data_IF_652799005675
#
_entry.id   IF_652799005675
#
_cell.length_a   1.000
_cell.length_b   1.000
_cell.length_c   1.000
_cell.angle_alpha   90.00
_cell.angle_beta   90.00
_cell.angle_gamma   90.00
#
_symmetry.space_group_name_H-M   'P 1'
#
loop_
_entity.id
_entity.type
_entity.pdbx_description
1 polymer ?
#
# COMPACT_ATOMS: atom_id res chain seq x y z
N UNK A 1 -33.91 15.98 -18.01
CA UNK A 1 -33.74 15.17 -18.94
C UNK A 1 -32.05 14.78 -19.01
N UNK A 2 -31.36 13.68 -18.51
CA UNK A 2 -30.21 13.40 -18.44
C UNK A 2 -29.73 12.92 -19.21
N UNK A 3 -28.15 14.29 -19.91
CA UNK A 3 -27.81 13.99 -20.86
C UNK A 3 -27.08 12.46 -20.71
N UNK A 4 -27.31 11.23 -22.05
CA UNK A 4 -26.93 10.42 -21.99
C UNK A 4 -24.95 10.15 -22.11
N UNK A 5 -24.80 9.49 -21.79
CA UNK A 5 -23.09 9.07 -21.60
C UNK A 5 -22.65 8.64 -22.59
N UNK A 6 -21.68 9.27 -23.20
CA UNK A 6 -20.90 9.43 -24.44
C UNK A 6 -19.65 8.73 -24.15
N UNK A 7 -19.84 7.81 -25.77
CA UNK A 7 -18.59 6.49 -25.96
C UNK A 7 -17.94 7.12 -26.82
N UNK A 8 -16.40 6.82 -27.23
CA UNK A 8 -15.56 7.17 -28.58
C UNK A 8 -14.41 6.62 -28.64
N UNK A 9 -13.20 6.13 -29.34
CA UNK A 9 -11.92 5.18 -29.06
C UNK A 9 -10.78 6.18 -29.40
N UNK A 10 -9.89 5.43 -30.55
CA UNK A 10 -8.74 5.02 -29.93
C UNK A 10 -7.19 6.21 -30.32
N UNK A 11 -7.56 7.32 -30.84
CA UNK A 11 -6.72 8.07 -31.49
C UNK A 11 -5.82 9.07 -30.79
N UNK A 12 -5.42 8.69 -29.54
CA UNK A 12 -4.90 9.92 -28.52
C UNK A 12 -3.48 9.99 -27.94
N UNK A 13 -2.66 8.70 -28.15
CA UNK A 13 -1.33 8.80 -27.77
C UNK A 13 -0.31 9.92 -28.38
N UNK A 14 -0.60 9.51 -29.91
CA UNK A 14 0.52 11.15 -30.72
C UNK A 14 -0.26 12.66 -30.35
N UNK A 15 -1.50 12.79 -29.82
CA UNK A 15 -1.85 13.60 -29.78
C UNK A 15 -1.42 14.07 -28.62
N UNK A 16 -1.18 13.87 -27.73
CA UNK A 16 -0.62 13.96 -26.18
C UNK A 16 0.99 14.35 -26.62
N UNK A 17 2.05 13.32 -27.16
CA UNK A 17 3.25 13.88 -27.68
C UNK A 17 2.88 15.32 -28.42
N UNK A 18 2.48 15.51 -29.31
CA UNK A 18 2.40 16.40 -30.05
C UNK A 18 2.04 17.80 -29.17
N UNK A 19 0.94 17.99 -28.52
CA UNK A 19 0.83 18.75 -27.21
C UNK A 19 1.84 19.12 -26.13
N UNK A 20 2.60 18.14 -25.81
CA UNK A 20 3.75 17.90 -24.95
C UNK A 20 5.05 18.67 -25.65
N UNK A 21 5.00 18.26 -27.16
CA UNK A 21 6.32 19.35 -27.72
C UNK A 21 5.57 20.74 -28.12
N UNK A 22 4.50 20.84 -28.29
CA UNK A 22 4.04 22.34 -28.18
C UNK A 22 4.27 23.13 -26.55
N UNK A 23 3.59 22.62 -25.95
CA UNK A 23 4.04 22.84 -24.66
C UNK A 23 5.95 23.68 -24.10
N UNK A 24 6.84 22.48 -25.00
CA UNK A 24 8.23 22.92 -25.03
C UNK A 24 8.90 23.44 -23.21
N UNK A 25 9.43 24.28 -23.01
CA UNK A 25 9.81 24.88 -21.63
C UNK A 25 8.84 25.40 -20.88
N UNK A 26 7.50 25.72 -21.48
CA UNK A 26 6.43 26.29 -20.87
C UNK A 26 6.16 24.95 -19.68
N UNK A 27 5.53 25.20 -18.59
CA UNK A 27 5.02 24.41 -17.42
C UNK A 27 4.06 23.61 -18.06
N UNK A 28 3.94 21.69 -17.60
CA UNK A 28 3.03 21.12 -18.29
C UNK A 28 2.84 20.25 -16.87
N UNK A 29 2.93 19.98 -16.08
CA UNK A 29 2.62 19.58 -14.99
C UNK A 29 3.25 20.35 -13.95
N UNK A 30 2.30 20.23 -12.93
CA UNK A 30 2.85 21.27 -11.48
C UNK A 30 2.52 19.85 -10.38
N UNK A 31 3.21 19.45 -9.43
CA UNK A 31 2.14 18.70 -8.44
C UNK A 31 3.49 19.11 -7.02
N UNK A 32 2.84 19.14 -6.35
CA UNK A 32 3.36 19.93 -5.02
C UNK A 32 4.29 21.92 -5.07
N UNK A 33 5.76 21.23 -5.08
CA UNK A 33 6.49 21.95 -4.79
C UNK A 33 7.10 22.23 -6.24
N UNK A 34 6.94 20.90 -7.18
CA UNK A 34 7.62 20.85 -8.11
C UNK A 34 6.17 20.94 -9.55
N UNK A 35 7.46 21.39 -10.90
CA UNK A 35 6.97 22.03 -12.00
C UNK A 35 7.83 21.19 -13.22
N UNK A 36 7.47 20.73 -13.53
CA UNK A 36 7.93 19.89 -15.04
C UNK A 36 7.43 20.92 -16.34
N UNK A 37 8.08 20.75 -17.07
CA UNK A 37 7.78 21.60 -18.91
C UNK A 37 7.77 20.66 -19.73
N UNK A 38 6.95 20.89 -20.87
CA UNK A 38 6.74 19.83 -21.89
C UNK A 38 8.31 18.94 -22.57
N UNK A 39 9.04 19.65 -22.79
CA UNK A 39 10.43 18.81 -22.96
C UNK A 39 10.88 17.94 -22.16
N UNK A 40 10.73 18.38 -20.83
CA UNK A 40 11.22 17.18 -19.59
C UNK A 40 10.21 16.05 -19.41
N UNK A 41 9.01 16.02 -19.47
CA UNK A 41 8.19 14.94 -19.81
C UNK A 41 8.62 14.17 -20.85
N UNK A 42 8.64 14.83 -22.15
CA UNK A 42 8.74 14.08 -23.39
C UNK A 42 10.46 13.18 -22.88
N UNK A 43 11.65 14.01 -22.49
CA UNK A 43 12.60 12.92 -21.95
C UNK A 43 12.41 11.98 -20.73
N UNK A 44 11.75 12.05 -19.92
CA UNK A 44 11.52 11.42 -18.67
C UNK A 44 11.40 9.89 -18.92
N UNK A 45 12.46 9.51 -18.62
CA UNK A 45 12.41 7.91 -18.30
C UNK A 45 11.84 7.22 -17.30
N UNK A 46 11.16 6.08 -17.32
CA UNK A 46 10.90 5.46 -15.68
C UNK A 46 11.64 5.71 -14.99
N UNK A 47 13.18 6.08 -14.70
CA UNK A 47 14.57 5.89 -13.46
C UNK A 47 14.16 6.92 -13.62
N UNK A 48 13.42 8.24 -13.47
CA UNK A 48 13.87 9.65 -12.36
C UNK A 48 13.19 9.07 -10.69
N UNK A 49 13.71 8.68 -10.15
CA UNK A 49 13.07 8.54 -8.72
C UNK A 49 13.43 9.67 -7.55
N UNK A 50 13.79 11.22 -8.47
CA UNK A 50 14.19 11.72 -7.14
C UNK A 50 12.25 12.60 -7.77
N UNK A 51 11.19 12.65 -8.83
CA UNK A 51 10.23 13.35 -8.59
C UNK A 51 9.32 12.09 -7.39
N UNK A 52 9.40 12.57 -6.05
CA UNK A 52 8.23 12.06 -5.40
C UNK A 52 7.39 11.14 -5.15
N UNK A 53 7.35 10.07 -4.45
CA UNK A 53 6.05 9.34 -4.87
C UNK A 53 4.58 10.18 -4.80
N UNK A 54 4.04 11.06 -5.40
CA UNK A 54 2.81 12.00 -5.43
C UNK A 54 2.18 11.51 -7.17
N UNK A 55 1.04 12.00 -6.99
CA UNK A 55 0.04 11.62 -8.04
C UNK A 55 0.95 11.80 -9.48
N UNK A 56 2.05 12.38 -9.75
CA UNK A 56 2.99 12.88 -10.91
C UNK A 56 3.35 11.55 -11.50
N UNK A 57 4.10 11.03 -10.28
CA UNK A 57 4.80 9.76 -10.63
C UNK A 57 3.60 8.38 -12.06
N UNK A 58 2.37 8.16 -11.19
CA UNK A 58 1.60 7.33 -11.80
C UNK A 58 1.39 7.82 -13.75
N UNK A 59 1.35 9.31 -13.42
CA UNK A 59 1.29 9.78 -14.90
C UNK A 59 2.30 9.70 -15.92
N UNK A 60 3.52 10.52 -15.37
CA UNK A 60 4.43 9.84 -15.88
C UNK A 60 4.89 8.70 -16.03
N UNK A 61 4.30 7.86 -15.56
CA UNK A 61 4.81 6.18 -15.53
C UNK A 61 3.62 5.80 -17.08
N UNK A 62 2.65 6.70 -16.91
CA UNK A 62 1.62 6.22 -18.11
C UNK A 62 2.08 6.08 -19.64
N UNK A 63 2.52 7.68 -19.30
CA UNK A 63 3.37 8.05 -20.43
C UNK A 63 4.53 7.72 -20.79
N UNK A 64 5.36 7.00 -20.41
CA UNK A 64 6.37 6.28 -20.68
C UNK A 64 6.48 5.09 -21.43
N UNK A 65 5.58 4.68 -20.43
CA UNK A 65 4.63 3.00 -21.03
C UNK A 65 3.90 2.92 -22.46
N UNK A 66 3.78 4.38 -23.41
CA UNK A 66 2.80 4.47 -24.17
C UNK A 66 1.11 3.76 -24.39
N UNK A 67 1.14 4.03 -22.80
CA UNK A 67 -0.49 3.77 -22.60
C UNK A 67 -1.40 4.37 -23.45
N UNK A 68 -2.27 3.75 -24.59
CA UNK A 68 -3.34 3.87 -25.04
C UNK A 68 -4.25 4.75 -24.22
N UNK A 69 -4.14 5.87 -24.17
CA UNK A 69 -5.16 6.78 -23.52
C UNK A 69 -7.06 5.86 -23.74
N UNK A 70 -7.04 5.68 -22.94
CA UNK A 70 -8.98 5.06 -23.05
C UNK A 70 -9.61 6.41 -23.06
N UNK A 71 -10.13 6.72 -23.95
CA UNK A 71 -10.78 8.06 -24.34
C UNK A 71 -11.53 7.72 -22.96
N UNK A 72 -12.54 9.63 -22.49
CA UNK A 72 -13.79 9.86 -22.47
C UNK A 72 -13.48 10.86 -23.02
N UNK A 73 -14.76 11.29 -23.45
CA UNK A 73 -15.82 12.37 -24.27
C UNK A 73 -14.65 13.94 -24.96
N UNK A 74 -13.69 13.41 -25.85
CA UNK A 74 -12.62 14.66 -26.76
C UNK A 74 -13.33 15.75 -26.63
N UNK A 75 -15.08 15.62 -27.17
CA UNK A 75 -15.65 17.03 -27.89
C UNK A 75 -15.71 18.35 -26.80
N UNK A 76 -16.04 17.68 -25.79
CA UNK A 76 -16.21 18.97 -24.41
C UNK A 76 -15.11 19.23 -23.86
N UNK A 77 -14.38 18.39 -23.49
CA UNK A 77 -13.09 18.65 -22.74
C UNK A 77 -11.93 19.58 -24.26
N UNK A 78 -12.09 19.09 -24.84
CA UNK A 78 -11.15 19.45 -26.14
C UNK A 78 -12.06 21.06 -26.19
N UNK A 79 -13.18 21.32 -26.67
CA UNK A 79 -13.50 22.31 -26.35
C UNK A 79 -13.24 23.39 -25.56
N UNK A 80 -13.19 22.86 -24.35
CA UNK A 80 -13.04 23.78 -23.45
C UNK A 80 -11.68 23.47 -22.88
N UNK A 81 -10.74 23.01 -23.40
CA UNK A 81 -9.40 22.71 -23.47
C UNK A 81 -8.57 23.53 -24.95
N UNK A 82 -9.03 23.55 -25.33
CA UNK A 82 -8.59 24.03 -27.16
C UNK A 82 -8.24 25.55 -26.51
N UNK A 83 -8.52 26.17 -25.47
CA UNK A 83 -8.64 27.36 -25.06
C UNK A 83 -7.15 27.53 -24.67
N UNK A 84 -6.23 28.43 -25.47
CA UNK A 84 -5.13 28.96 -24.74
C UNK A 84 -4.08 28.84 -24.46
N UNK A 85 -5.60 29.16 -23.03
CA UNK A 85 -5.17 29.18 -21.62
C UNK A 85 -5.55 28.42 -20.54
N UNK A 86 -6.18 27.67 -21.59
CA UNK A 86 -7.08 26.55 -20.26
C UNK A 86 -6.09 25.83 -18.68
N UNK A 87 -6.38 26.01 -17.82
CA UNK A 87 -5.93 25.54 -16.38
C UNK A 87 -6.40 24.41 -15.98
N UNK A 88 -5.56 23.27 -16.05
CA UNK A 88 -6.55 22.13 -15.52
C UNK A 88 -5.79 21.88 -14.15
N UNK A 89 -6.97 21.49 -13.23
CA UNK A 89 -7.07 21.09 -11.77
C UNK A 89 -7.17 19.43 -11.94
N UNK A 90 -6.31 18.84 -11.17
CA UNK A 90 -6.90 17.39 -10.91
C UNK A 90 -6.52 17.22 -9.52
N UNK A 91 -7.46 16.92 -8.55
CA UNK A 91 -7.75 16.74 -7.51
C UNK A 91 -8.10 15.50 -7.02
N UNK A 92 -8.46 14.20 -7.81
CA UNK A 92 -8.51 12.87 -7.37
C UNK A 92 -7.31 12.24 -7.77
N UNK A 93 -7.22 11.00 -7.55
CA UNK A 93 -6.02 10.41 -7.98
C UNK A 93 -6.01 10.25 -9.30
N UNK A 94 -4.79 10.10 -10.32
CA UNK A 94 -4.22 9.96 -11.96
C UNK A 94 -4.89 8.80 -12.32
N UNK A 95 -5.52 7.85 -11.52
CA UNK A 95 -5.75 6.80 -12.20
C UNK A 95 -7.90 6.96 -12.04
N UNK A 96 -7.97 6.39 -13.72
CA UNK A 96 -9.68 6.80 -14.01
C UNK A 96 -9.64 8.23 -14.61
N UNK A 97 -10.58 9.03 -14.49
CA UNK A 97 -11.11 9.66 -14.85
C UNK A 97 -9.99 11.13 -14.75
N UNK A 98 -9.29 11.40 -13.43
CA UNK A 98 -8.33 12.46 -13.28
C UNK A 98 -7.33 12.14 -13.96
N UNK A 99 -6.96 10.94 -14.73
CA UNK A 99 -5.98 10.81 -15.23
C UNK A 99 -6.26 10.81 -17.05
N UNK A 100 -7.66 10.57 -17.30
CA UNK A 100 -7.66 10.86 -18.48
C UNK A 100 -7.76 12.23 -19.03
N UNK A 101 -8.48 13.30 -17.79
CA UNK A 101 -8.44 14.52 -18.02
C UNK A 101 -6.59 15.13 -17.85
N UNK A 102 -6.38 14.65 -17.53
CA UNK A 102 -4.82 15.30 -17.39
C UNK A 102 -4.16 14.88 -18.71
N UNK A 103 -4.13 13.86 -19.59
CA UNK A 103 -4.05 13.62 -20.87
C UNK A 103 -4.64 13.90 -21.66
N UNK A 104 -5.74 14.51 -21.63
CA UNK A 104 -6.59 14.98 -22.72
C UNK A 104 -6.38 16.86 -22.65
N UNK A 105 -5.50 17.38 -21.62
CA UNK A 105 -4.81 18.10 -21.36
C UNK A 105 -3.87 19.06 -22.09
N UNK A 106 -2.95 17.70 -21.87
CA UNK A 106 -1.82 17.95 -22.60
C UNK A 106 -1.96 17.52 -24.21
N UNK A 107 -3.04 16.68 -24.20
CA UNK A 107 -3.15 16.66 -26.19
C UNK A 107 -3.92 18.19 -26.31
N UNK A 108 -4.51 18.61 -25.57
CA UNK A 108 -4.73 19.92 -26.47
C UNK A 108 -3.70 20.94 -26.19
N UNK A 109 -2.08 20.38 -25.16
CA UNK A 109 -1.06 21.68 -25.32
C UNK A 109 -1.53 22.41 -23.79
N UNK A 110 -2.16 22.23 -23.11
CA UNK A 110 -2.38 22.67 -21.62
C UNK A 110 -1.94 22.50 -20.20
N UNK A 111 -1.60 23.41 -19.89
CA UNK A 111 -0.61 22.75 -18.43
C UNK A 111 -1.74 21.81 -17.27
N UNK A 112 -1.30 20.93 -16.48
CA UNK A 112 -1.71 20.27 -15.64
C UNK A 112 -1.40 20.28 -14.40
N UNK A 113 -2.31 20.88 -13.35
CA UNK A 113 -1.94 21.06 -11.85
C UNK A 113 -2.64 19.56 -11.14
N UNK A 114 -1.94 18.80 -10.49
CA UNK A 114 -2.06 17.70 -9.92
C UNK A 114 -1.64 17.83 -8.25
N UNK A 115 -3.13 18.01 -7.42
CA UNK A 115 -3.09 17.95 -5.93
C UNK A 115 -3.99 16.82 -5.50
N UNK A 116 -3.84 16.54 -3.80
CA UNK A 116 -4.54 15.51 -3.14
C UNK A 116 -5.62 16.67 -2.77
N UNK A 117 -6.99 16.61 -3.07
CA UNK A 117 -8.37 16.50 -2.60
C UNK A 117 -8.49 16.28 -1.23
N UNK A 118 -7.79 16.33 -0.10
CA UNK A 118 -7.71 15.44 1.35
C UNK A 118 -8.83 16.78 2.11
N UNK A 119 -9.90 16.65 1.49
CA UNK A 119 -11.18 17.74 2.14
C UNK A 119 -11.52 19.49 1.42
N UNK A 120 -12.68 19.82 1.96
CA UNK A 120 -13.30 20.56 1.18
C UNK A 120 -12.31 21.89 1.18
N UNK A 121 -12.15 22.51 2.18
CA UNK A 121 -10.95 23.48 2.31
C UNK A 121 -9.85 23.57 1.51
N UNK A 122 -9.24 22.37 1.42
CA UNK A 122 -7.67 21.88 0.32
C UNK A 122 -8.07 22.38 -1.12
N UNK A 123 -9.25 21.56 -1.21
CA UNK A 123 -9.65 21.78 -2.92
C UNK A 123 -9.90 23.37 -3.56
N UNK A 124 -11.02 23.77 -2.74
CA UNK A 124 -11.13 25.58 -3.19
C UNK A 124 -9.91 26.17 -3.05
N UNK A 125 -8.92 25.89 -1.92
CA UNK A 125 -7.31 26.62 -1.41
C UNK A 125 -6.95 26.21 -3.41
N UNK A 126 -6.86 24.90 -3.83
CA UNK A 126 -5.57 24.69 -4.73
C UNK A 126 -6.46 25.00 -5.72
N UNK A 127 -8.06 25.54 -6.23
CA UNK A 127 -8.65 25.64 -7.03
C UNK A 127 -8.31 27.43 -7.18
N UNK A 128 -8.43 27.88 -6.94
CA UNK A 128 -8.06 29.26 -6.43
C UNK A 128 -7.10 30.33 -6.84
N UNK A 129 -5.71 28.67 -5.63
CA UNK A 129 -4.40 29.11 -6.38
C UNK A 129 -3.85 28.91 -7.68
N UNK A 130 -4.82 27.90 -8.24
CA UNK A 130 -3.95 27.43 -9.69
C UNK A 130 -4.92 28.37 -10.48
N UNK A 131 -5.89 28.98 -10.48
CA UNK A 131 -6.74 30.03 -11.12
C UNK A 131 -7.02 28.70 -12.23
N UNK A 132 -8.10 27.56 -11.60
CA UNK A 132 -8.51 26.41 -12.39
C UNK A 132 -9.82 26.94 -13.37
N UNK A 133 -9.54 26.62 -14.49
CA UNK A 133 -10.45 27.04 -15.74
C UNK A 133 -11.63 25.63 -15.85
N UNK A 134 -10.70 24.16 -15.90
CA UNK A 134 -10.61 23.24 -15.73
C UNK A 134 -10.78 22.33 -14.19
N UNK A 135 -11.30 21.66 -13.85
CA UNK A 135 -11.19 20.69 -12.38
C UNK A 135 -11.84 19.31 -12.61
N UNK A 136 -11.34 18.72 -11.88
CA UNK A 136 -12.02 17.31 -11.83
C UNK A 136 -11.48 16.80 -9.80
N UNK A 137 -12.65 16.96 -9.26
CA UNK A 137 -12.58 16.56 -7.77
C UNK A 137 -13.23 15.69 -7.71
N UNK A 138 -12.83 15.21 -6.13
CA UNK A 138 -13.32 13.75 -5.93
C UNK A 138 -15.06 14.10 -5.85
N UNK A 139 -15.77 13.15 -5.50
CA UNK A 139 -17.37 13.21 -5.47
C UNK A 139 -17.50 13.32 -3.74
N UNK A 140 -16.99 13.08 -2.67
CA UNK A 140 -17.14 12.87 -1.66
C UNK A 140 -16.67 14.40 -1.04
N UNK A 141 -15.69 14.98 -1.79
CA UNK A 141 -15.82 16.56 -1.33
C UNK A 141 -16.89 17.33 -2.43
N UNK A 142 -17.02 16.91 -3.09
CA UNK A 142 -18.41 17.94 -4.16
C UNK A 142 -19.49 17.97 -3.07
N UNK A 143 -19.50 16.49 -2.50
CA UNK A 143 -20.67 16.51 -1.54
C UNK A 143 -20.70 17.93 -0.42
N UNK A 144 -19.46 18.25 0.22
CA UNK A 144 -18.92 18.24 1.50
C UNK A 144 -18.74 20.00 0.96
N UNK A 145 -18.94 20.76 0.30
CA UNK A 145 -18.39 21.94 -0.57
C UNK A 145 -19.47 23.26 -0.78
N UNK A 146 -20.94 22.82 -0.33
CA UNK A 146 -21.56 23.38 0.19
C UNK A 146 -21.18 23.65 1.91
N UNK A 147 -20.91 23.10 2.71
CA UNK A 147 -20.83 23.09 4.21
C UNK A 147 -19.76 23.83 4.46
N UNK A 148 -18.72 24.17 3.47
CA UNK A 148 -17.15 24.78 3.77
C UNK A 148 -17.32 26.09 3.29
N UNK A 149 -17.26 26.76 4.52
CA UNK A 149 -16.96 28.12 4.66
C UNK A 149 -15.90 29.11 4.04
N UNK A 150 -15.05 28.41 3.37
CA UNK A 150 -13.74 28.64 2.34
C UNK A 150 -14.36 28.61 1.17
N UNK A 151 -15.31 28.04 0.87
CA UNK A 151 -16.27 27.77 -0.60
C UNK A 151 -16.49 28.89 -0.90
N UNK A 152 -17.55 28.98 -0.28
CA UNK A 152 -18.63 30.84 -0.52
C UNK A 152 -16.99 32.05 -0.54
N UNK A 153 -16.43 32.30 -0.26
CA UNK A 153 -15.62 33.48 -0.19
C UNK A 153 -14.09 32.77 -1.37
N UNK A 154 -14.17 32.06 -2.04
CA UNK A 154 -13.06 31.79 -3.50
C UNK A 154 -13.49 32.45 -4.16
N UNK A 155 -12.70 33.20 -5.20
CA UNK A 155 -12.46 33.47 -6.20
C UNK A 155 -12.60 32.42 -7.57
N UNK A 156 -13.45 31.79 -7.73
CA UNK A 156 -13.30 30.92 -8.76
C UNK A 156 -14.51 31.13 -9.70
N UNK A 157 -14.51 32.18 -10.00
CA UNK A 157 -14.77 33.37 -11.49
C UNK A 157 -14.31 32.23 -12.80
N UNK A 158 -13.15 32.04 -12.85
CA UNK A 158 -12.70 32.00 -14.18
C UNK A 158 -12.63 30.27 -14.30
N UNK A 159 -13.24 29.27 -13.25
CA UNK A 159 -13.87 27.91 -13.32
C UNK A 159 -15.06 27.40 -14.23
N UNK A 160 -14.28 27.37 -15.20
CA UNK A 160 -15.76 26.99 -16.48
C UNK A 160 -16.21 25.26 -16.49
N UNK A 161 -15.39 24.82 -16.11
CA UNK A 161 -15.73 23.15 -16.21
C UNK A 161 -15.38 22.09 -14.85
N UNK A 162 -16.42 22.09 -14.50
CA UNK A 162 -16.56 21.13 -13.00
C UNK A 162 -16.72 19.89 -13.26
N UNK A 163 -15.73 18.71 -12.77
CA UNK A 163 -15.80 16.99 -13.23
C UNK A 163 -15.96 16.79 -12.17
N UNK A 164 -16.59 15.49 -11.77
CA UNK A 164 -16.38 14.35 -11.14
C UNK A 164 -16.37 12.70 -11.48
N UNK A 165 -16.01 12.17 -10.99
CA UNK A 165 -15.86 10.33 -11.89
C UNK A 165 -17.63 9.78 -10.86
N UNK A 166 -18.26 9.63 -12.08
CA UNK A 166 -19.89 9.16 -11.67
C UNK A 166 -19.98 7.81 -11.45
N UNK A 167 -18.70 6.93 -11.33
CA UNK A 167 -18.32 5.59 -10.83
C UNK A 167 -18.82 5.62 -9.51
N UNK A 168 -18.14 6.81 -9.06
CA UNK A 168 -18.37 6.47 -7.13
C UNK A 168 -19.80 6.83 -6.89
N UNK A 169 -20.65 6.91 -7.78
CA UNK A 169 -22.34 7.40 -7.63
C UNK A 169 -22.44 8.99 -8.22
N UNK A 170 -23.89 9.44 -8.68
CA UNK A 170 -24.00 10.75 -8.68
C UNK A 170 -24.20 11.29 -7.51
N UNK A 171 -24.60 12.50 -8.29
CA UNK A 171 -24.82 14.02 -7.41
C UNK A 171 -26.51 13.83 -7.59
N UNK A 172 -27.39 13.82 -6.12
CA UNK A 172 -28.84 13.98 -6.54
C UNK A 172 -29.16 15.67 -7.00
N UNK A 173 -30.51 16.08 -7.58
CA UNK A 173 -30.78 17.15 -7.89
C UNK A 173 -30.25 18.32 -6.85
N UNK A 174 -30.79 18.10 -5.46
CA UNK A 174 -30.38 18.78 -4.27
C UNK A 174 -29.24 18.82 -4.48
N UNK A 175 -28.54 18.07 -3.76
CA UNK A 175 -26.73 18.28 -4.19
C UNK A 175 -26.06 19.17 -5.44
N UNK A 176 -26.78 18.60 -6.69
CA UNK A 176 -26.14 19.37 -8.37
C UNK A 176 -26.70 20.90 -7.75
N UNK A 177 -27.99 21.28 -6.90
CA UNK A 177 -28.06 22.34 -6.72
C UNK A 177 -27.08 23.25 -5.49
N UNK A 178 -27.07 22.63 -4.67
CA UNK A 178 -26.42 23.01 -3.62
C UNK A 178 -24.86 23.34 -4.03
N UNK A 179 -24.38 22.41 -4.86
CA UNK A 179 -22.95 22.81 -5.23
C UNK A 179 -22.58 24.05 -6.52
N UNK A 180 -23.99 24.02 -6.99
CA UNK A 180 -24.18 25.19 -8.18
C UNK A 180 -24.04 26.53 -7.55
N UNK A 181 -24.94 26.35 -6.44
CA UNK A 181 -25.35 28.13 -5.65
C UNK A 181 -24.00 27.73 -5.16
N UNK A 182 -23.11 27.86 -4.46
CA UNK A 182 -22.18 27.38 -3.69
C UNK A 182 -21.05 28.17 -4.43
N UNK A 183 -20.47 27.53 -5.55
CA UNK A 183 -19.42 27.70 -6.74
C UNK A 183 -19.67 28.30 -8.19
N UNK A 184 -21.11 28.86 -8.34
CA UNK A 184 -21.54 29.48 -9.25
C UNK A 184 -21.67 28.53 -10.83
N UNK A 185 -20.83 27.05 -10.38
CA UNK A 185 -20.91 26.31 -11.72
C UNK A 185 -21.37 25.26 -11.64
N UNK A 186 -21.88 24.02 -12.27
CA UNK A 186 -23.34 22.72 -12.59
C UNK A 186 -22.20 21.95 -12.74
N UNK A 187 -21.71 20.62 -11.37
CA UNK A 187 -20.73 20.24 -11.43
C UNK A 187 -21.17 18.92 -12.50
N UNK A 188 -20.33 18.37 -13.34
CA UNK A 188 -20.43 17.56 -14.29
C UNK A 188 -20.16 16.10 -14.09
N UNK A 189 -21.05 14.53 -13.96
CA UNK A 189 -20.04 13.15 -13.49
C UNK A 189 -19.95 12.93 -14.96
N UNK A 190 -18.62 12.50 -14.62
CA UNK A 190 -17.84 11.61 -15.66
C UNK A 190 -17.76 10.34 -15.46
N UNK A 191 -17.87 9.26 -16.59
CA UNK A 191 -17.96 7.80 -16.29
C UNK A 191 -16.29 8.18 -17.52
N UNK A 192 -15.72 7.44 -16.17
CA UNK A 192 -14.40 6.64 -17.49
C UNK A 192 -14.48 5.51 -18.28
N UNK A 193 -14.08 5.62 -19.40
CA UNK A 193 -13.85 4.31 -19.98
C UNK A 193 -13.65 2.92 -19.12
N UNK A 194 -14.59 2.69 -18.48
CA UNK A 194 -14.98 1.36 -17.15
C UNK A 194 -13.38 1.34 -17.14
N UNK A 195 -13.25 0.99 -15.34
CA UNK A 195 -12.11 0.29 -14.78
C UNK A 195 -11.65 -1.31 -15.28
N UNK A 196 -12.78 -1.97 -15.94
CA UNK A 196 -12.00 -2.74 -17.40
C UNK A 196 -11.43 -2.33 -18.15
N UNK A 197 -10.93 -1.08 -18.62
CA UNK A 197 -10.11 -0.76 -19.57
C UNK A 197 -8.30 -0.80 -18.96
N UNK A 198 -8.66 0.01 -18.03
CA UNK A 198 -7.09 0.02 -17.33
C UNK A 198 -6.89 -1.32 -16.91
N UNK A 199 -7.61 -2.09 -15.77
CA UNK A 199 -7.37 -3.61 -16.12
C UNK A 199 -6.97 -4.44 -16.96
N UNK A 200 -7.64 -4.11 -18.10
CA UNK A 200 -7.46 -4.91 -19.38
C UNK A 200 -5.93 -4.49 -19.64
N UNK A 201 -5.67 -3.25 -19.66
CA UNK A 201 -3.84 -2.72 -20.29
C UNK A 201 -3.29 -3.22 -19.48
N UNK A 202 -3.59 -3.58 -18.17
CA UNK A 202 -2.19 -4.00 -17.01
C UNK A 202 -2.18 -5.63 -17.45
N UNK A 203 -3.61 -6.15 -17.93
CA UNK A 203 -3.90 -7.77 -18.54
C UNK A 203 -2.74 -7.97 -19.26
N UNK A 204 -3.13 -6.95 -20.67
CA UNK A 204 -2.27 -7.40 -22.02
C UNK A 204 -0.76 -6.93 -21.83
N UNK A 205 -0.24 -6.13 -20.77
CA UNK A 205 1.49 -5.62 -20.40
C UNK A 205 1.65 -6.83 -19.94
N UNK A 206 1.16 -7.68 -18.55
CA UNK A 206 1.77 -8.42 -17.66
C UNK A 206 1.24 -9.99 -18.87
N UNK A 207 0.55 -10.35 -19.95
CA UNK A 207 0.47 -11.17 -20.82
C UNK A 207 2.01 -11.09 -21.98
N UNK A 208 2.02 -9.96 -22.11
CA UNK A 208 3.45 -10.35 -22.89
C UNK A 208 4.77 -10.41 -22.42
N UNK A 209 4.65 -10.43 -21.13
CA UNK A 209 5.71 -10.85 -20.49
C UNK A 209 6.23 -12.41 -20.88
N UNK A 210 7.59 -12.85 -21.26
CA UNK A 210 7.78 -14.06 -21.26
C UNK A 210 7.57 -15.30 -20.38
N UNK A 211 6.60 -15.92 -20.68
CA UNK A 211 6.70 -17.07 -19.31
C UNK A 211 4.78 -17.10 -18.91
N UNK A 212 4.21 -15.92 -18.65
CA UNK A 212 2.79 -15.80 -18.50
C UNK A 212 1.86 -16.49 -19.40
N UNK A 213 0.79 -17.14 -18.64
CA UNK A 213 0.21 -18.22 -19.79
C UNK A 213 -1.56 -17.25 -19.34
N UNK A 214 -1.48 -17.16 -18.49
CA UNK A 214 -3.13 -16.48 -18.08
C UNK A 214 -3.05 -15.19 -16.89
N UNK A 215 -3.38 -14.47 -17.34
CA UNK A 215 -3.85 -13.01 -16.37
C UNK A 215 -4.72 -12.95 -15.93
N UNK A 216 -4.88 -12.46 -14.72
CA UNK A 216 -6.60 -11.63 -13.78
C UNK A 216 -6.04 -10.73 -13.52
N UNK A 217 -7.29 -9.60 -13.58
CA UNK A 217 -6.59 -8.32 -12.63
C UNK A 217 -7.82 -8.02 -11.90
N UNK A 218 -7.55 -7.82 -10.77
CA UNK A 218 -8.33 -7.58 -9.83
C UNK A 218 -8.54 -5.70 -9.28
N UNK A 219 -9.14 -5.19 -9.31
CA UNK A 219 -9.42 -3.95 -8.87
C UNK A 219 -9.75 -3.87 -7.07
N UNK A 220 -9.17 -3.37 -6.27
CA UNK A 220 -9.33 -3.17 -4.57
C UNK A 220 -9.60 -1.63 -5.14
N UNK A 221 -9.80 -1.32 -3.57
CA UNK A 221 -10.23 0.17 -3.24
C UNK A 221 -9.78 1.62 -3.64
N UNK A 222 -8.04 0.97 -3.62
CA UNK A 222 -7.10 2.00 -3.57
C UNK A 222 -5.89 1.27 -4.41
N UNK A 223 -5.78 0.12 -4.83
CA UNK A 223 -5.20 -0.55 -5.10
C UNK A 223 -5.24 -1.63 -6.34
N UNK A 224 -4.28 -2.17 -7.29
CA UNK A 224 -4.44 -3.09 -8.52
C UNK A 224 -4.29 -4.70 -7.88
N UNK A 225 -4.57 -5.55 -7.91
CA UNK A 225 -4.05 -7.02 -7.57
C UNK A 225 -4.04 -7.16 -9.25
N UNK A 226 -2.42 -8.08 -9.21
CA UNK A 226 -2.47 -8.95 -10.56
C UNK A 226 -2.21 -10.56 -10.36
N UNK A 227 -2.80 -11.35 -10.85
CA UNK A 227 -2.96 -12.60 -10.59
C UNK A 227 -2.18 -13.97 -11.67
N UNK A 228 -1.01 -13.90 -11.87
CA UNK A 228 -0.41 -14.83 -13.12
C UNK A 228 -0.29 -15.53 -12.90
N UNK A 229 -0.88 -16.75 -14.08
CA UNK A 229 -0.65 -18.36 -14.37
C UNK A 229 0.41 -18.02 -15.03
N UNK A 230 1.84 -19.20 -14.77
CA UNK A 230 2.73 -19.42 -15.88
C UNK A 230 2.51 -20.19 -16.90
N UNK A 231 3.24 -19.81 -18.16
CA UNK A 231 3.07 -21.01 -19.16
C UNK A 231 3.65 -22.54 -18.81
N UNK A 232 4.47 -22.45 -18.54
CA UNK A 232 4.92 -23.96 -17.83
C UNK A 232 4.72 -23.47 -16.17
N UNK A 233 3.59 -25.02 -16.12
CA UNK A 233 3.82 -25.40 -14.59
C UNK A 233 4.37 -26.38 -14.54
N UNK A 234 5.82 -26.33 -14.02
CA UNK A 234 5.95 -27.95 -14.12
C UNK A 234 5.19 -28.56 -13.05
N UNK A 235 4.74 -29.72 -13.52
CA UNK A 235 3.84 -30.96 -13.02
C UNK A 235 4.99 -31.13 -11.86
N UNK A 236 4.03 -31.23 -10.33
CA UNK A 236 4.64 -32.14 -9.53
C UNK A 236 4.52 -33.53 -9.50
N UNK A 237 5.54 -34.07 -10.25
CA UNK A 237 6.05 -35.45 -10.89
C UNK A 237 6.07 -36.56 -9.90
N UNK A 238 6.37 -36.19 -8.20
CA UNK A 238 6.67 -36.67 -7.32
C UNK A 238 6.32 -36.91 -5.86
N UNK A 239 5.08 -37.08 -5.55
CA UNK A 239 4.03 -37.10 -4.66
C UNK A 239 4.99 -38.37 -3.56
N UNK A 240 6.14 -39.04 -4.06
CA UNK A 240 6.74 -39.82 -3.12
C UNK A 240 7.77 -38.83 -2.25
N UNK A 241 8.24 -38.42 -3.80
CA UNK A 241 9.30 -37.11 -3.18
C UNK A 241 8.78 -36.31 -2.25
N UNK A 242 7.61 -35.67 -2.52
CA UNK A 242 6.87 -34.61 -1.50
C UNK A 242 6.80 -35.25 -0.06
N UNK A 243 6.16 -36.65 -0.25
CA UNK A 243 5.84 -36.98 1.19
C UNK A 243 7.43 -37.35 2.14
N UNK A 244 8.33 -37.75 1.14
CA UNK A 244 10.04 -37.79 1.69
C UNK A 244 10.03 -36.47 2.56
N UNK A 245 9.72 -35.48 1.43
CA UNK A 245 10.36 -33.76 1.94
C UNK A 245 9.75 -33.51 2.96
N UNK A 246 8.36 -33.76 3.65
CA UNK A 246 7.63 -33.48 4.32
C UNK A 246 7.97 -34.17 5.94
N UNK A 247 8.04 -35.32 5.40
CA UNK A 247 8.74 -36.04 6.37
C UNK A 247 9.91 -35.48 6.99
N UNK A 248 10.81 -35.07 5.92
CA UNK A 248 12.12 -34.61 6.81
C UNK A 248 12.07 -33.13 7.45
N UNK A 249 11.29 -32.51 6.35
CA UNK A 249 11.00 -30.98 6.95
C UNK A 249 10.40 -30.80 8.35
N UNK A 250 9.42 -31.80 8.76
CA UNK A 250 8.95 -32.40 9.69
C UNK A 250 9.99 -32.65 10.83
N UNK A 251 10.37 -33.64 10.70
CA UNK A 251 11.86 -33.93 11.59
C UNK A 251 12.73 -32.98 11.90
N UNK A 252 13.33 -32.23 11.05
CA UNK A 252 13.89 -30.76 11.55
C UNK A 252 13.72 -30.22 11.92
N UNK A 253 12.24 -29.69 11.98
CA UNK A 253 11.67 -28.52 12.78
C UNK A 253 11.29 -29.17 14.63
N UNK A 254 10.64 -30.40 14.15
CA UNK A 254 10.86 -31.19 15.72
C UNK A 254 12.15 -31.24 16.23
N UNK A 255 12.93 -31.30 16.05
CA UNK A 255 14.32 -31.36 16.04
C UNK A 255 14.78 -30.24 16.83
N UNK A 256 14.62 -29.21 15.92
CA UNK A 256 14.71 -27.34 16.52
C UNK A 256 14.14 -27.18 17.90
N UNK A 257 13.06 -27.72 18.30
CA UNK A 257 12.27 -27.56 19.07
C UNK A 257 12.33 -28.99 20.48
N UNK A 258 12.81 -29.87 20.09
CA UNK A 258 13.17 -30.89 21.11
C UNK A 258 13.37 -30.50 22.63
N UNK A 259 14.66 -29.51 22.90
CA UNK A 259 15.02 -29.36 24.12
C UNK A 259 13.66 -28.15 25.02
N UNK A 260 13.08 -27.94 24.06
CA UNK A 260 11.81 -27.03 24.35
C UNK A 260 10.64 -27.77 25.05
N UNK A 261 10.25 -27.31 26.24
CA UNK A 261 9.05 -27.86 26.56
C UNK A 261 7.77 -27.34 26.59
N UNK A 262 7.21 -28.03 25.63
CA UNK A 262 6.09 -28.11 24.53
C UNK A 262 4.60 -27.45 25.57
N UNK A 263 4.48 -27.83 26.76
CA UNK A 263 3.64 -27.62 28.25
C UNK A 263 4.47 -26.43 28.58
N UNK A 264 4.97 -26.11 28.90
CA UNK A 264 5.38 -24.76 29.89
C UNK A 264 5.10 -23.65 28.56
N UNK A 265 5.32 -23.99 26.92
CA UNK A 265 5.62 -22.77 26.05
C UNK A 265 4.36 -22.61 25.98
N UNK A 266 2.94 -23.73 25.80
CA UNK A 266 1.42 -23.55 25.63
C UNK A 266 1.39 -22.83 26.70
N UNK A 267 1.63 -23.20 27.75
CA UNK A 267 0.86 -22.45 29.28
C UNK A 267 1.27 -21.29 29.31
N UNK A 268 2.71 -20.91 28.83
CA UNK A 268 2.88 -19.30 28.68
C UNK A 268 1.90 -18.62 27.84
N UNK A 269 2.16 -19.24 27.09
CA UNK A 269 0.73 -18.48 25.36
C UNK A 269 -0.68 -17.94 26.43
N UNK A 270 -0.70 -19.09 26.89
CA UNK A 270 -2.15 -18.92 27.54
C UNK A 270 -1.82 -17.80 28.41
N UNK A 271 -1.15 -17.96 29.13
CA UNK A 271 -1.18 -16.79 30.26
C UNK A 271 -0.69 -15.29 29.32
N UNK A 272 -0.07 -15.24 28.98
CA UNK A 272 0.14 -14.01 27.86
C UNK A 272 -1.28 -13.47 27.51
N UNK A 273 -2.04 -14.35 26.53
CA UNK A 273 -3.09 -14.14 26.02
C UNK A 273 -4.19 -13.14 27.09
N UNK A 274 -4.51 -13.98 28.18
CA UNK A 274 -4.93 -13.67 29.17
C UNK A 274 -5.05 -12.38 29.58
N UNK A 275 -3.10 -12.11 29.86
CA UNK A 275 -2.73 -10.92 30.62
C UNK A 275 -3.26 -9.68 29.36
N UNK A 276 -3.19 -10.15 28.01
CA UNK A 276 -3.03 -9.08 27.38
C UNK A 276 -4.74 -8.76 27.14
N UNK A 277 -5.90 -9.61 27.67
CA UNK A 277 -7.28 -9.29 27.94
C UNK A 277 -7.34 -8.91 28.66
N UNK A 278 -6.95 -8.98 29.81
CA UNK A 278 -7.19 -7.97 30.99
C UNK A 278 -6.44 -6.55 30.70
N UNK A 279 -5.45 -6.69 30.25
CA UNK A 279 -4.71 -5.15 29.88
C UNK A 279 -5.13 -4.01 29.02
N UNK A 280 -6.34 -4.99 27.96
CA UNK A 280 -7.15 -4.65 27.06
C UNK A 280 -8.34 -3.59 27.61
N UNK A 281 -8.82 -4.59 28.64
CA UNK A 281 -10.17 -4.54 29.59
C UNK A 281 -9.52 -3.11 30.03
N UNK A 282 -8.76 -2.81 31.07
CA UNK A 282 -8.46 -2.03 32.18
C UNK A 282 -7.88 -1.10 31.24
N UNK A 283 -7.69 -1.08 30.04
CA UNK A 283 -7.00 0.23 29.18
C UNK A 283 -8.76 1.19 28.45
N UNK A 284 -9.50 -0.07 27.99
CA UNK A 284 -11.34 0.76 27.43
C UNK A 284 -11.35 1.23 28.99
N UNK A 285 -11.49 0.69 30.39
CA UNK A 285 -12.14 1.20 31.45
C UNK A 285 -11.34 2.63 31.58
N UNK A 286 -10.49 2.77 31.49
CA UNK A 286 -9.56 4.26 31.87
C UNK A 286 -9.85 5.27 30.36
N UNK A 287 -10.24 4.65 29.56
CA UNK A 287 -10.40 5.29 28.58
C UNK A 287 -11.72 6.52 28.57
N UNK A 288 -13.20 4.93 28.99
CA UNK A 288 -14.22 5.51 28.98
C UNK A 288 -14.76 6.17 27.76
N UNK A 289 -15.40 7.19 27.67
CA UNK A 289 -16.08 7.91 26.37
C UNK A 289 -14.89 8.64 25.99
N UNK A 290 -13.75 8.95 26.20
CA UNK A 290 -13.01 9.25 25.16
C UNK A 290 -12.59 8.49 23.94
N UNK A 291 -13.09 7.56 23.37
CA UNK A 291 -12.72 6.66 22.52
C UNK A 291 -13.96 7.28 21.29
N UNK A 292 -15.07 8.22 21.77
CA UNK A 292 -15.89 8.36 21.00
C UNK A 292 -15.25 8.81 19.22
N UNK A 293 -14.17 9.50 19.51
CA UNK A 293 -13.25 9.73 18.04
C UNK A 293 -12.19 9.31 17.71
N UNK A 294 -12.09 8.33 18.68
CA UNK A 294 -10.24 7.23 17.84
C UNK A 294 -9.77 7.58 16.69
N UNK A 295 -9.27 8.10 16.10
CA UNK A 295 -8.83 6.82 14.98
C UNK A 295 -8.62 5.51 14.79
N UNK A 296 -8.73 4.67 15.62
CA UNK A 296 -8.80 3.03 15.90
C UNK A 296 -10.43 3.05 15.78
N UNK A 297 -11.02 3.09 15.72
CA UNK A 297 -12.79 2.95 15.62
C UNK A 297 -12.97 1.44 15.24
N UNK A 298 -12.63 0.92 14.42
CA UNK A 298 -12.56 -0.06 13.88
C UNK A 298 -11.84 -1.60 14.96
N UNK A 299 -10.59 -1.20 15.27
CA UNK A 299 -9.80 -1.95 16.40
C UNK A 299 -10.99 -2.15 17.34
N UNK A 300 -11.28 -0.70 18.40
CA UNK A 300 -11.69 -0.84 19.64
C UNK A 300 -12.99 -1.76 19.50
N UNK A 301 -13.86 -1.66 18.29
CA UNK A 301 -15.19 -1.85 18.05
C UNK A 301 -14.41 -4.05 18.05
N UNK A 302 -13.68 -3.99 17.25
CA UNK A 302 -13.44 -5.57 17.42
C UNK A 302 -12.99 -5.96 19.02
N UNK A 303 -12.28 -5.14 19.77
CA UNK A 303 -11.93 -5.22 20.95
C UNK A 303 -13.13 -5.48 21.77
N UNK A 304 -13.99 -4.86 21.46
CA UNK A 304 -15.41 -5.12 22.53
C UNK A 304 -15.77 -6.56 22.08
N UNK A 305 -15.99 -6.95 21.02
CA UNK A 305 -16.76 -8.21 20.95
C UNK A 305 -16.06 -9.48 21.53
N UNK A 306 -14.24 -9.24 21.11
CA UNK A 306 -13.79 -10.06 21.45
C UNK A 306 -13.76 -10.22 23.33
N UNK A 307 -13.69 -9.13 24.08
CA UNK A 307 -13.47 -8.90 25.12
C UNK A 307 -15.19 -9.84 25.30
N UNK A 308 -16.30 -9.05 24.87
CA UNK A 308 -17.54 -9.96 25.40
C UNK A 308 -17.65 -11.12 24.96
N UNK A 309 -16.97 -12.15 24.77
CA UNK A 309 -17.27 -13.39 24.73
C UNK A 309 -16.31 -13.82 25.39
N UNK A 310 -15.32 -13.42 26.50
CA UNK A 310 -14.20 -13.88 26.75
C UNK A 310 -15.10 -14.16 29.02
N UNK A 311 -15.92 -12.72 28.76
CA UNK A 311 -16.13 -13.09 30.42
C UNK A 311 -15.56 -12.97 31.55
N UNK A 312 -14.98 -12.07 31.22
CA UNK A 312 -13.45 -11.51 32.08
C UNK A 312 -14.41 -9.94 32.60
N UNK A 313 -14.14 -10.11 33.89
CA UNK A 313 -14.14 -8.98 34.88
C UNK A 313 -12.72 -7.88 34.65
N UNK A 314 -13.31 -6.49 34.56
CA UNK A 314 -11.82 -5.46 34.62
C UNK A 314 -10.82 -5.87 35.58
N UNK A 315 -9.36 -5.95 35.84
CA UNK A 315 -8.65 -5.61 36.79
C UNK A 315 -8.83 -5.14 37.35
N UNK A 316 -8.46 -4.73 38.87
CA UNK A 316 -7.45 -4.25 39.78
C UNK A 316 -6.04 -3.54 39.15
N UNK A 317 -5.52 -2.62 39.64
CA UNK A 317 -4.13 -2.63 39.38
C UNK A 317 -3.22 -3.48 39.50
N UNK A 318 -3.56 -4.17 41.50
CA UNK A 318 -2.52 -4.89 41.56
C UNK A 318 -3.02 -6.59 40.87
N UNK A 319 -4.00 -6.62 40.48
CA UNK A 319 -3.99 -8.02 39.58
C UNK A 319 -3.68 -8.10 38.18
N UNK A 320 -3.59 -6.58 37.49
CA UNK A 320 -2.82 -6.99 36.31
C UNK A 320 -1.39 -6.91 36.51
N UNK A 321 -0.97 -6.33 37.59
CA UNK A 321 0.67 -6.37 38.03
C UNK A 321 0.68 -7.96 38.30
N UNK A 322 0.37 -8.53 39.01
CA UNK A 322 0.22 -10.12 39.19
C UNK A 322 0.52 -10.83 38.13
N UNK A 323 -0.41 -10.43 37.31
CA UNK A 323 -0.48 -11.50 35.90
C UNK A 323 0.50 -10.82 34.90
N UNK A 324 1.14 -9.75 35.26
CA UNK A 324 2.51 -9.37 33.82
C UNK A 324 3.97 -10.19 34.87
N UNK A 325 3.40 -10.11 36.26
CA UNK A 325 4.62 -10.86 36.82
C UNK A 325 4.77 -12.15 36.30
N UNK A 326 3.39 -13.12 36.44
CA UNK A 326 3.26 -14.20 36.47
C UNK A 326 3.45 -15.14 34.83
N UNK A 327 2.95 -14.09 33.94
CA UNK A 327 3.59 -14.39 32.36
C UNK A 327 4.92 -13.84 32.23
N UNK A 328 5.50 -12.94 32.87
CA UNK A 328 6.93 -12.81 32.46
C UNK A 328 7.64 -14.23 33.28
N UNK A 329 7.64 -14.66 34.23
CA UNK A 329 8.28 -15.64 34.77
C UNK A 329 7.43 -17.22 34.00
N UNK A 330 6.72 -17.06 33.45
CA UNK A 330 6.29 -18.72 32.70
C UNK A 330 7.13 -18.22 31.72
N UNK A 331 7.08 -17.24 30.93
CA UNK A 331 7.63 -16.96 29.66
C UNK A 331 9.04 -17.48 29.51
N UNK A 332 9.82 -16.68 30.66
CA UNK A 332 11.39 -16.82 31.08
C UNK A 332 11.65 -18.33 30.89
N UNK A 333 10.71 -19.21 31.95
CA UNK A 333 11.06 -20.39 31.43
C UNK A 333 11.02 -21.31 30.55
N UNK A 334 9.66 -21.12 29.91
CA UNK A 334 9.58 -21.95 28.85
C UNK A 334 10.31 -21.34 27.52
N UNK A 335 10.77 -19.92 27.11
CA UNK A 335 11.59 -19.55 26.13
C UNK A 335 12.90 -18.71 25.91
N UNK A 336 12.95 -18.75 27.66
CA UNK A 336 14.78 -18.26 27.93
C UNK A 336 14.87 -16.97 27.49
N UNK A 337 13.79 -16.14 26.91
CA UNK A 337 13.93 -14.81 26.65
C UNK A 337 12.82 -14.21 27.28
N UNK A 338 13.15 -12.46 27.47
CA UNK A 338 12.17 -11.36 27.65
C UNK A 338 11.65 -10.70 26.96
N UNK A 339 12.03 -10.56 25.63
CA UNK A 339 12.04 -9.28 24.80
C UNK A 339 10.33 -9.11 24.49
N UNK A 340 9.94 -10.40 23.88
CA UNK A 340 8.65 -10.32 24.14
C UNK A 340 7.57 -9.73 24.72
N UNK A 341 7.74 -9.61 25.91
CA UNK A 341 6.68 -9.70 27.71
C UNK A 341 7.38 -8.35 27.76
N UNK A 342 8.69 -7.75 27.71
CA UNK A 342 9.10 -6.52 27.91
C UNK A 342 8.23 -5.69 26.80
N UNK A 343 8.23 -5.83 25.64
CA UNK A 343 7.39 -5.41 24.73
C UNK A 343 5.85 -5.21 24.51
N UNK A 344 5.20 -6.13 25.24
CA UNK A 344 4.49 -6.55 25.14
C UNK A 344 3.53 -5.67 26.72
N UNK A 345 4.23 -5.44 27.61
CA UNK A 345 3.97 -4.77 29.14
C UNK A 345 4.17 -3.35 28.63
N UNK A 346 5.44 -3.15 28.12
CA UNK A 346 5.36 -1.33 27.53
C UNK A 346 3.86 -0.83 27.00
N UNK A 347 4.16 -1.77 25.79
CA UNK A 347 2.91 -1.56 24.53
C UNK A 347 1.14 -1.04 25.68
N UNK A 348 1.20 -2.22 26.36
CA UNK A 348 0.22 -2.36 27.39
C UNK A 348 -0.13 -1.26 28.44
N UNK A 349 1.21 -0.85 28.79
CA UNK A 349 1.13 0.60 29.90
C UNK A 349 0.47 1.67 28.88
N UNK A 350 0.66 1.92 27.64
CA UNK A 350 0.46 2.88 26.80
C UNK A 350 -0.48 2.79 26.06
N UNK A 351 -1.07 1.50 26.25
CA UNK A 351 -2.47 1.09 25.45
C UNK A 351 -3.56 2.36 25.63
N UNK A 352 -4.00 3.15 26.75
CA UNK A 352 -5.02 4.27 26.49
C UNK A 352 -4.16 5.51 26.01
N UNK A 353 -3.43 5.76 25.31
CA UNK A 353 -2.88 6.93 24.91
C UNK A 353 -2.48 6.02 23.15
N UNK A 354 -2.05 4.98 23.23
CA UNK A 354 -2.43 4.66 21.37
C UNK A 354 -3.69 4.67 21.03
N UNK A 355 -4.60 4.06 21.97
CA UNK A 355 -5.97 4.19 21.38
C UNK A 355 -6.71 5.49 21.08
N UNK A 356 -6.17 6.39 21.83
CA UNK A 356 -6.54 8.14 21.63
C UNK A 356 -5.79 8.59 20.81
N UNK A 357 -4.69 7.52 20.10
CA UNK A 357 -3.84 8.47 18.51
C UNK A 357 -2.44 9.15 18.72
N UNK A 358 -2.35 9.40 20.69
CA UNK A 358 -1.12 10.07 20.45
C UNK A 358 -0.01 9.67 20.94
N UNK A 359 0.16 8.43 20.42
CA UNK A 359 1.43 7.89 20.75
C UNK A 359 1.01 6.48 19.13
N UNK A 360 1.88 6.51 17.82
CA UNK A 360 2.07 5.28 17.11
C UNK A 360 2.38 4.04 17.50
N UNK A 361 2.01 3.28 17.20
CA UNK A 361 2.15 1.55 17.08
C UNK A 361 3.45 1.59 16.64
N UNK A 362 4.33 2.09 15.57
CA UNK A 362 5.59 2.08 14.80
C UNK A 362 6.89 2.44 16.02
N UNK A 363 6.03 3.59 17.26
CA UNK A 363 7.09 3.87 17.94
C UNK A 363 7.53 3.27 19.24
N UNK A 364 6.60 2.48 19.60
CA UNK A 364 6.67 1.26 20.68
C UNK A 364 7.73 -0.06 20.42
N UNK A 365 7.09 -0.45 18.80
CA UNK A 365 7.92 -1.83 18.11
C UNK A 365 9.14 -1.13 18.28
N UNK A 366 9.53 0.08 17.33
CA UNK A 366 10.87 0.75 17.17
C UNK A 366 11.28 2.03 17.85
N UNK A 367 11.43 1.67 19.09
CA UNK A 367 11.86 2.96 20.44
C UNK A 367 13.35 3.35 19.85
N UNK A 368 13.09 4.67 18.99
CA UNK A 368 14.37 5.71 18.42
C UNK A 368 14.77 4.90 17.61
N UNK A 369 14.39 3.91 16.75
CA UNK A 369 14.87 3.25 15.54
C UNK A 369 15.15 1.65 15.75
N UNK A 370 15.44 1.65 17.27
CA UNK A 370 15.46 0.11 17.71
C UNK A 370 14.80 -1.09 17.22
N UNK A 371 15.37 -2.04 16.67
CA UNK A 371 15.04 -3.19 16.29
C UNK A 371 14.95 -4.23 17.48
N UNK A 372 15.20 -3.93 18.63
CA UNK A 372 15.75 -5.21 19.35
C UNK A 372 14.28 -5.62 20.19
N UNK A 373 13.02 -4.77 20.04
CA UNK A 373 11.86 -5.77 19.71
C UNK A 373 11.27 -6.45 18.84
N UNK A 374 11.34 -6.09 17.83
CA UNK A 374 10.92 -6.63 16.88
C UNK A 374 11.53 -7.75 16.54
N UNK A 375 12.60 -8.03 17.01
CA UNK A 375 13.79 -8.88 16.65
C UNK A 375 13.17 -9.90 17.74
N UNK A 376 13.82 -9.66 18.67
CA UNK A 376 12.61 -10.60 20.29
C UNK A 376 11.36 -11.13 19.57
N UNK A 377 10.37 -10.73 19.22
CA UNK A 377 8.92 -11.23 19.02
C UNK A 377 9.22 -12.59 17.97
N UNK A 378 10.20 -12.55 16.98
CA UNK A 378 10.66 -13.48 15.63
C UNK A 378 11.44 -14.48 16.36
N UNK A 379 12.26 -14.25 17.45
CA UNK A 379 13.19 -14.98 17.71
C UNK A 379 12.40 -15.44 18.86
N UNK A 380 11.86 -15.25 19.92
CA UNK A 380 11.47 -16.05 20.65
C UNK A 380 10.12 -15.86 20.67
N UNK A 381 9.31 -16.09 19.48
CA UNK A 381 8.32 -16.76 19.20
C UNK A 381 8.50 -18.83 18.43
N UNK A 382 8.21 -19.38 19.33
CA UNK A 382 7.84 -20.82 19.28
C UNK A 382 7.87 -21.37 17.94
N UNK A 383 6.02 -21.11 17.78
CA UNK A 383 5.94 -21.03 16.42
C UNK A 383 6.60 -20.81 15.47
N UNK A 384 7.00 -19.59 15.69
CA UNK A 384 8.08 -18.66 14.13
C UNK A 384 9.46 -20.16 14.17
N UNK A 385 9.84 -20.07 15.60
CA UNK A 385 11.40 -20.71 15.71
C UNK A 385 10.91 -22.46 14.81
N UNK A 386 9.56 -23.26 14.65
CA UNK A 386 9.64 -24.34 14.46
C UNK A 386 9.05 -23.86 13.06
N UNK A 387 8.34 -22.76 12.12
CA UNK A 387 8.12 -22.45 11.28
C UNK A 387 9.42 -22.42 10.41
N UNK A 388 10.61 -21.63 11.01
CA UNK A 388 11.78 -21.29 10.23
C UNK A 388 12.49 -22.39 10.03
N UNK A 389 12.75 -23.40 11.20
CA UNK A 389 13.68 -24.20 11.27
C UNK A 389 12.78 -25.14 9.92
N UNK A 390 11.33 -25.46 9.90
CA UNK A 390 11.02 -26.37 8.52
C UNK A 390 10.63 -25.56 7.31
N UNK A 391 11.29 -24.48 7.23
CA UNK A 391 11.36 -23.64 5.97
C UNK A 391 13.05 -24.09 5.69
N UNK A 392 14.11 -23.45 6.38
CA UNK A 392 15.40 -23.94 6.32
C UNK A 392 15.65 -25.41 5.72
N UNK A 393 14.83 -26.01 6.44
CA UNK A 393 15.20 -27.59 6.14
C UNK A 393 14.44 -28.37 4.69
N UNK A 394 13.19 -27.71 4.46
CA UNK A 394 12.21 -27.68 3.02
C UNK A 394 13.68 -26.83 2.19
N UNK A 395 13.95 -25.53 1.96
CA UNK A 395 14.59 -25.08 1.26
C UNK A 395 16.14 -26.43 0.94
N UNK A 396 16.96 -26.29 1.94
CA UNK A 396 17.59 -26.82 1.89
C UNK A 396 17.80 -28.46 1.01
N UNK A 397 16.61 -28.99 1.27
CA UNK A 397 16.60 -30.62 0.76
C UNK A 397 15.56 -30.34 -0.54
N UNK A 398 15.58 -29.53 -1.15
CA UNK A 398 15.03 -28.70 -2.68
C UNK A 398 16.65 -28.61 -3.01
N UNK A 399 17.57 -28.02 -2.72
CA UNK A 399 18.35 -27.40 -3.19
C UNK A 399 19.41 -28.45 -3.56
N UNK A 400 19.51 -29.69 -2.84
CA UNK A 400 20.18 -30.70 -2.87
C UNK A 400 20.24 -31.56 -3.89
N UNK A 401 18.78 -31.74 -3.73
CA UNK A 401 18.27 -32.27 -5.16
C UNK A 401 18.07 -31.94 -6.41
N UNK A 402 18.56 -30.56 -6.72
CA UNK A 402 18.61 -29.64 -8.07
C UNK A 402 19.94 -30.05 -8.37
N UNK A 403 20.03 -31.11 -9.73
CA UNK A 403 21.51 -30.76 -10.32
C UNK A 403 22.06 -29.09 -10.57
N UNK A 404 22.82 -28.91 -10.10
CA UNK A 404 23.65 -27.73 -10.63
C UNK A 404 23.57 -26.19 -9.74
N UNK A 405 23.57 -25.04 -9.67
CA UNK A 405 23.42 -23.98 -9.10
C UNK A 405 21.91 -23.54 -8.62
N UNK A 406 21.22 -22.77 -7.64
CA UNK A 406 20.08 -22.74 -7.45
C UNK A 406 19.88 -21.06 -7.14
N UNK A 407 19.18 -20.34 -7.28
CA UNK A 407 18.92 -19.29 -7.31
C UNK A 407 17.73 -19.24 -5.70
N UNK A 408 17.88 -18.55 -5.07
CA UNK A 408 16.74 -18.34 -4.20
C UNK A 408 16.57 -16.83 -3.60
N UNK A 409 14.93 -16.60 -3.91
CA UNK A 409 14.53 -14.90 -3.76
C UNK A 409 13.52 -15.16 -2.54
N UNK A 410 14.05 -14.31 -1.17
CA UNK A 410 13.38 -13.76 0.01
C UNK A 410 12.51 -12.56 0.02
N UNK A 411 10.83 -12.29 -0.34
CA UNK A 411 10.45 -11.75 -0.29
C UNK A 411 9.71 -11.31 0.93
N UNK A 412 9.78 -9.78 1.26
CA UNK A 412 9.37 -9.47 2.72
C UNK A 412 10.53 -9.87 3.64
N UNK A 413 12.12 -9.74 3.55
CA UNK A 413 12.60 -10.94 4.67
C UNK A 413 12.70 -10.03 5.54
N UNK A 414 12.49 -9.01 5.92
CA UNK A 414 11.89 -8.12 7.18
C UNK A 414 13.53 -8.16 7.87
N UNK A 415 13.30 -8.44 9.43
CA UNK A 415 14.05 -8.63 10.22
C UNK A 415 14.93 -10.00 10.00
N UNK A 416 14.71 -10.62 9.06
CA UNK A 416 15.71 -11.84 8.00
C UNK A 416 15.79 -13.28 9.54
N UNK A 417 14.89 -13.46 10.32
CA UNK A 417 14.47 -14.01 11.14
C UNK A 417 14.44 -15.62 10.52
N UNK A 418 13.72 -15.90 9.26
CA UNK A 418 14.15 -17.08 8.52
C UNK A 418 15.16 -16.82 7.98
N UNK A 419 15.52 -16.27 7.48
CA UNK A 419 17.07 -15.95 6.56
C UNK A 419 18.05 -16.69 7.48
N UNK A 420 18.29 -16.32 8.48
CA UNK A 420 19.11 -16.72 9.79
C UNK A 420 18.75 -17.69 10.31
N UNK A 421 17.84 -18.71 9.58
CA UNK A 421 17.31 -20.03 9.90
C UNK A 421 17.74 -20.58 8.64
N UNK A 422 17.67 -20.30 7.33
CA UNK A 422 18.01 -20.83 6.23
C UNK A 422 19.53 -20.75 5.78
N UNK A 423 20.08 -19.64 5.78
CA UNK A 423 21.62 -19.87 4.98
C UNK A 423 22.75 -20.90 5.94
N UNK A 424 22.03 -20.83 7.05
CA UNK A 424 23.43 -21.92 7.60
C UNK A 424 23.36 -23.15 7.03
N UNK A 425 21.73 -23.83 6.79
CA UNK A 425 21.77 -24.72 6.11
C UNK A 425 21.76 -25.04 4.37
N UNK A 426 22.07 -24.14 4.12
CA UNK A 426 22.25 -23.81 2.59
C UNK A 426 24.24 -23.39 2.10
N UNK A 427 25.07 -23.70 3.67
CA UNK A 427 26.43 -23.39 3.58
C UNK A 427 26.94 -24.27 2.60
N UNK A 428 28.08 -24.18 2.00
CA UNK A 428 28.55 -25.01 1.11
C UNK A 428 27.54 -25.56 0.02
N UNK A 429 26.79 -25.27 -0.10
CA UNK A 429 25.72 -25.86 -1.55
C UNK A 429 25.48 -24.90 -2.94
N UNK A 430 25.77 -25.53 -3.82
CA UNK A 430 25.65 -23.96 -4.81
C UNK A 430 24.39 -23.35 -5.00
N UNK A 431 23.98 -22.27 -4.20
CA UNK A 431 23.56 -21.91 -4.54
C UNK A 431 23.44 -19.60 -3.99
N UNK A 432 22.44 -19.46 -5.27
CA UNK A 432 22.65 -17.62 -4.90
C UNK A 432 21.56 -17.42 -4.28
N UNK A 433 21.54 -16.75 -3.07
CA UNK A 433 20.50 -16.14 -2.52
C UNK A 433 20.22 -14.71 -2.50
N UNK A 434 19.41 -14.10 -2.58
CA UNK A 434 18.23 -12.80 -2.83
C UNK A 434 17.84 -12.54 -1.80
N UNK A 435 18.09 -11.67 -0.51
CA UNK A 435 17.48 -11.05 0.40
C UNK A 435 16.72 -9.98 0.13
N UNK A 436 15.26 -9.67 -0.32
CA UNK A 436 14.36 -8.68 -0.71
C UNK A 436 13.36 -8.02 0.49
N UNK A 437 13.20 -6.42 0.61
CA UNK A 437 12.06 -6.20 2.04
C UNK A 437 11.95 -5.07 0.95
N UNK A 438 10.63 -4.79 1.19
CA UNK A 438 10.01 -2.78 0.60
C UNK A 438 10.91 -2.25 1.39
N UNK A 439 11.01 -2.20 2.79
CA UNK A 439 11.61 -1.15 3.68
C UNK A 439 12.95 -1.47 3.49
N UNK A 440 13.98 -0.41 3.19
CA UNK A 440 15.11 0.13 2.94
C UNK A 440 15.82 -0.29 4.42
N UNK A 441 15.37 0.29 5.31
CA UNK A 441 15.70 0.06 6.96
C UNK A 441 16.23 -1.34 7.01
N UNK A 442 15.58 -2.65 6.58
CA UNK A 442 15.56 -3.83 7.18
C UNK A 442 17.11 -4.52 5.96
N UNK A 443 17.00 -3.76 4.93
CA UNK A 443 17.89 -4.00 3.84
C UNK A 443 19.70 -3.37 4.29
N UNK A 444 19.50 -2.29 4.49
CA UNK A 444 20.76 -1.83 5.52
C UNK A 444 21.21 -2.34 6.43
N UNK A 445 20.11 -3.17 7.48
CA UNK A 445 20.67 -3.73 8.91
C UNK A 445 21.17 -5.12 8.35
N UNK A 446 20.46 -5.84 7.17
CA UNK A 446 20.94 -7.03 7.18
C UNK A 446 22.44 -7.09 6.13
N UNK A 447 22.86 -5.93 5.79
CA UNK A 447 24.14 -5.60 4.86
C UNK A 447 25.35 -6.48 6.00
N UNK A 448 25.39 -5.53 7.09
CA UNK A 448 27.38 -5.81 7.86
C UNK A 448 26.95 -7.38 8.37
N UNK A 449 26.15 -7.35 9.05
CA UNK A 449 25.69 -9.08 9.80
C UNK A 449 26.33 -10.04 9.10
N UNK A 450 25.66 -10.04 7.69
CA UNK A 450 25.02 -11.73 7.09
C UNK A 450 26.28 -11.98 6.11
N UNK A 451 26.97 -10.92 5.60
CA UNK A 451 28.03 -11.32 4.43
C UNK A 451 27.70 -11.23 2.99
N UNK A 452 26.07 -11.05 2.93
CA UNK A 452 25.09 -11.31 1.81
C UNK A 452 26.16 -10.61 1.00
N UNK A 453 26.46 -10.87 0.03
CA UNK A 453 27.19 -10.43 -1.64
C UNK A 453 25.91 -9.82 -1.95
N UNK A 454 25.19 -8.62 -1.78
CA UNK A 454 24.90 -7.64 -2.44
C UNK A 454 25.58 -8.11 -4.40
N UNK A 455 24.49 -9.38 -5.02
CA UNK A 455 24.19 -9.48 -6.53
C UNK A 455 23.76 -7.61 -6.86
N UNK A 456 24.62 -7.04 -7.78
CA UNK A 456 24.65 -5.77 -8.22
C UNK A 456 22.84 -6.10 -8.05
N UNK A 457 21.97 -4.64 -7.74
CA UNK A 457 20.64 -4.55 -7.68
C UNK A 457 20.33 -4.63 -9.43
N UNK A 458 19.89 -6.00 -9.96
CA UNK A 458 19.26 -5.99 -11.28
C UNK A 458 18.04 -5.51 -10.93
N UNK A 459 18.40 -4.78 -11.83
CA UNK A 459 16.65 -3.98 -11.82
C UNK A 459 15.95 -5.45 -12.47
N UNK A 460 15.38 -6.12 -11.96
CA UNK A 460 14.30 -6.90 -13.60
C UNK A 460 13.67 -6.46 -14.20
N UNK A 461 13.45 -5.09 -14.79
CA UNK A 461 13.40 -4.54 -15.74
C UNK A 461 14.06 -4.45 -16.68
N UNK A 462 15.40 -5.07 -16.62
CA UNK A 462 16.58 -4.95 -17.91
C UNK A 462 16.74 -6.77 -18.28
N UNK A 463 15.38 -6.80 -19.18
CA UNK A 463 15.63 -8.23 -19.90
C UNK A 463 16.83 -8.16 -20.89
N UNK A 464 17.55 -9.03 -20.89
CA UNK A 464 18.37 -9.13 -21.50
C UNK A 464 19.52 -8.53 -21.99
N UNK A 465 21.02 -8.67 -21.66
CA UNK A 465 22.12 -9.13 -22.23
C UNK A 465 22.53 -10.43 -22.90
#
# INVERSE_FOLDING_TARGET
MTAPPLIVGPAAADAVRSGLIRLGDHPALTAAQSTWNGTQLLTASSTDTTATPGAGGALLARLALGAQVTAPAAEVLVAALAEPNARTAVLTPTVGVGGDVALTSWAAGTNVYCGHGDGPAVVVRELERCGATVAVVPLATLRALPDEPAALMADLSELQLLLYDAADGMLTDSQERAVRDTLGITPRGVLSGSASSEGAVIARLVRACTGVGDVRVDRGRDSWSVRVTPVRRHAHADPAGDAALAGSVQSAADKAISTMNAEAALDALRCLDRTALLSMLAALDRCGDTLADTPHKALVRRWHTVLAAQNLATPDSAALERAWRDTAQRWRVAVGGTGTIDYARRTCDRLPELLRGEVQAVHLLFPKGDATAAEALYRESITARYQHHGVAAAVAEIVRRRPGPVRVLEVGAGTGATTDAVLPELAGLPVDYLFTDVSRYFIDRARPVRGLSLGPVRDLRHGRS
#
